data_IF_931268763962
#
_entry.id   IF_931268763962
#
_cell.length_a   1.000
_cell.length_b   1.000
_cell.length_c   1.000
_cell.angle_alpha   90.00
_cell.angle_beta   90.00
_cell.angle_gamma   90.00
#
_symmetry.space_group_name_H-M   'P 1'
#
loop_
_entity.id
_entity.type
_entity.pdbx_description
1 polymer ?
#
# COMPACT_ATOMS: atom_id res chain seq x y z
N UNK A 1 84.05 -27.46 3.95
CA UNK A 1 84.49 -28.42 5.23
C UNK A 1 82.98 -28.86 6.02
N UNK A 2 82.38 -29.80 6.30
CA UNK A 2 81.48 -29.93 7.56
C UNK A 2 80.29 -30.38 6.12
N UNK A 3 79.36 -31.16 6.64
CA UNK A 3 78.39 -31.72 6.16
C UNK A 3 76.91 -32.18 7.17
N UNK A 4 75.68 -32.33 6.60
CA UNK A 4 74.64 -32.52 7.40
C UNK A 4 74.27 -31.95 8.37
N UNK A 5 72.90 -31.70 8.81
CA UNK A 5 71.73 -32.90 8.79
C UNK A 5 70.51 -32.60 8.52
N UNK A 6 69.67 -33.37 8.00
CA UNK A 6 67.95 -33.51 7.61
C UNK A 6 67.38 -34.71 8.56
N UNK A 7 65.87 -34.77 8.87
CA UNK A 7 64.77 -34.37 8.59
C UNK A 7 64.20 -33.47 9.17
N UNK A 8 62.81 -32.95 9.42
CA UNK A 8 61.72 -33.51 8.76
C UNK A 8 60.67 -31.76 8.31
N UNK A 9 59.29 -31.94 8.50
CA UNK A 9 58.17 -33.38 8.68
C UNK A 9 57.02 -32.71 7.50
N UNK A 10 56.25 -33.53 6.97
CA UNK A 10 55.38 -32.83 5.54
C UNK A 10 53.90 -32.56 6.62
N UNK A 11 53.70 -31.66 6.35
CA UNK A 11 52.70 -30.65 6.46
C UNK A 11 52.17 -30.16 5.18
N UNK A 12 51.07 -31.01 4.80
CA UNK A 12 50.60 -29.80 3.46
C UNK A 12 49.51 -28.89 3.83
N UNK A 13 49.94 -27.64 3.71
CA UNK A 13 48.74 -26.75 4.05
C UNK A 13 47.78 -26.30 2.90
N UNK A 14 46.74 -27.05 3.19
CA UNK A 14 45.27 -27.19 2.98
C UNK A 14 45.29 -25.52 2.60
N UNK A 15 45.26 -24.76 1.54
CA UNK A 15 44.86 -23.72 1.30
C UNK A 15 43.18 -23.80 0.79
N UNK A 16 42.36 -23.86 2.14
CA UNK A 16 41.08 -23.86 1.85
C UNK A 16 40.18 -22.43 1.89
N UNK A 17 39.82 -22.10 0.74
CA UNK A 17 39.90 -20.55 0.50
C UNK A 17 38.25 -19.91 1.51
N UNK A 18 38.89 -18.92 2.36
CA UNK A 18 38.14 -18.49 3.35
C UNK A 18 37.07 -17.65 2.65
N UNK A 19 36.38 -18.55 1.21
CA UNK A 19 35.13 -18.29 0.68
C UNK A 19 33.65 -18.66 1.93
N UNK A 20 34.15 -18.21 3.08
CA UNK A 20 32.73 -17.91 3.85
C UNK A 20 31.59 -16.94 3.59
N UNK A 21 30.80 -17.52 2.51
CA UNK A 21 29.20 -17.45 2.49
C UNK A 21 28.62 -15.77 3.41
N UNK A 22 28.96 -15.04 2.40
CA UNK A 22 28.10 -14.15 2.49
C UNK A 22 26.88 -14.45 1.36
N UNK A 23 26.34 -15.52 2.46
CA UNK A 23 25.03 -15.29 2.03
C UNK A 23 24.41 -13.81 2.52
N UNK A 24 24.13 -13.08 1.43
CA UNK A 24 23.45 -11.98 1.55
C UNK A 24 21.45 -12.64 1.87
N UNK A 25 21.28 -12.45 3.09
CA UNK A 25 20.14 -12.50 3.40
C UNK A 25 19.46 -11.58 2.36
N UNK A 26 19.20 -11.51 1.58
CA UNK A 26 18.57 -10.63 0.72
C UNK A 26 16.92 -10.41 1.44
N UNK A 27 16.85 -10.16 2.33
CA UNK A 27 15.15 -9.94 3.32
C UNK A 27 14.60 -9.74 1.72
N UNK A 28 13.72 -10.41 1.23
CA UNK A 28 12.60 -9.84 0.83
C UNK A 28 12.04 -8.44 0.97
N UNK A 29 12.43 -7.53 0.84
CA UNK A 29 11.81 -6.02 1.28
C UNK A 29 10.35 -6.37 1.13
N UNK A 30 9.02 -6.35 1.79
CA UNK A 30 8.05 -6.22 1.40
C UNK A 30 7.54 -4.76 0.74
N UNK A 31 6.71 -4.84 -0.25
CA UNK A 31 5.65 -3.34 -0.16
C UNK A 31 4.85 -3.32 0.10
N UNK A 32 4.49 -2.47 0.44
CA UNK A 32 2.89 -1.85 1.33
C UNK A 32 2.71 -0.73 1.08
N UNK A 33 1.56 -1.05 0.42
CA UNK A 33 0.78 0.33 -0.18
C UNK A 33 -0.89 0.25 -0.30
N UNK A 34 -1.59 0.96 -1.05
CA UNK A 34 -3.02 1.06 -0.79
C UNK A 34 -3.88 2.29 -1.43
N UNK A 35 -4.59 2.05 -2.65
CA UNK A 35 -5.51 2.85 -3.16
C UNK A 35 -6.46 3.59 -2.31
N UNK A 36 -6.29 5.29 -1.86
CA UNK A 36 -7.09 5.84 -0.66
C UNK A 36 -7.88 6.81 -1.39
N UNK A 37 -7.46 7.17 -2.66
CA UNK A 37 -8.93 8.21 -3.49
C UNK A 37 -8.63 7.65 -4.94
N UNK A 38 -9.57 7.37 -5.75
CA UNK A 38 -11.23 6.99 -5.21
C UNK A 38 -10.74 5.25 -4.03
N UNK A 39 -11.74 5.49 -2.85
CA UNK A 39 -11.17 4.19 -1.96
C UNK A 39 -11.28 3.31 -3.17
N UNK A 40 -10.43 1.83 -2.64
CA UNK A 40 -10.79 0.97 -3.16
C UNK A 40 -11.20 -0.11 -2.08
N UNK A 41 -11.53 -1.38 -2.39
CA UNK A 41 -12.34 -2.60 -1.79
C UNK A 41 -11.67 -2.78 -0.58
N UNK A 42 -10.53 -2.57 -0.40
CA UNK A 42 -9.59 -3.12 0.99
C UNK A 42 -9.51 -1.88 2.01
N UNK A 43 -9.33 -0.83 1.19
CA UNK A 43 -9.47 0.85 2.48
C UNK A 43 -10.55 1.46 2.55
N UNK A 44 -12.05 0.66 1.81
CA UNK A 44 -13.11 1.77 1.71
C UNK A 44 -13.70 1.82 3.33
N UNK A 45 -13.02 0.85 4.70
CA UNK A 45 -13.66 0.78 5.42
C UNK A 45 -12.89 2.38 6.66
N UNK A 46 -11.64 2.79 6.19
CA UNK A 46 -11.14 3.77 6.83
C UNK A 46 -11.39 5.33 6.24
N UNK A 47 -13.28 5.42 5.56
CA UNK A 47 -13.92 6.30 5.29
C UNK A 47 -15.06 5.72 5.98
N UNK A 48 -15.16 5.16 6.57
CA UNK A 48 -16.59 4.71 7.17
C UNK A 48 -17.60 4.17 5.84
N UNK A 49 -16.93 3.20 4.94
CA UNK A 49 -18.30 2.31 4.39
C UNK A 49 -18.32 1.31 5.21
N UNK A 50 -19.23 0.66 4.99
CA UNK A 50 -19.74 -0.75 6.08
C UNK A 50 -19.05 -1.64 5.31
N UNK A 51 -17.86 -1.84 4.97
CA UNK A 51 -16.95 -2.91 4.33
C UNK A 51 -17.00 -3.46 5.96
N UNK A 52 -16.05 -4.49 6.05
CA UNK A 52 -15.39 -4.81 6.92
C UNK A 52 -13.76 -4.86 7.22
N UNK A 53 -13.31 -4.06 8.48
CA UNK A 53 -12.10 -3.57 9.09
C UNK A 53 -11.06 -4.70 7.99
N UNK A 54 -10.42 -4.37 7.18
CA UNK A 54 -9.13 -4.86 6.68
C UNK A 54 -7.87 -4.24 7.28
N UNK A 55 -7.34 -4.68 8.29
CA UNK A 55 -6.27 -3.81 8.97
C UNK A 55 -4.99 -4.16 7.76
N UNK A 56 -5.11 -4.85 7.04
CA UNK A 56 -3.66 -5.27 6.11
C UNK A 56 -4.09 -4.59 4.74
N UNK A 57 -4.95 -3.88 4.80
CA UNK A 57 -5.18 -3.14 3.59
C UNK A 57 -4.62 -2.61 2.91
N UNK A 58 -3.38 -2.86 2.94
CA UNK A 58 -1.62 -2.13 1.94
C UNK A 58 -1.06 -3.36 1.68
N UNK A 59 -1.43 -4.39 1.70
CA UNK A 59 -1.18 -6.08 1.55
C UNK A 59 -1.89 -6.63 0.06
N UNK A 60 -2.33 -5.90 -0.69
CA UNK A 60 -2.73 -6.65 -1.82
C UNK A 60 -1.60 -7.01 -2.53
N UNK A 61 -0.33 -7.51 -2.37
CA UNK A 61 0.93 -7.89 -3.32
C UNK A 61 1.22 -9.05 -4.25
N UNK A 62 -0.28 -9.81 -4.44
CA UNK A 62 -0.99 -10.90 -5.09
C UNK A 62 -0.23 -12.24 -4.48
N UNK A 63 -0.30 -12.17 -3.48
CA UNK A 63 0.48 -13.17 -2.23
C UNK A 63 1.74 -13.55 -2.20
N UNK A 64 2.88 -12.82 -2.56
CA UNK A 64 4.12 -12.07 -2.32
C UNK A 64 5.04 -12.98 -3.51
N UNK A 65 5.84 -11.60 -3.60
CA UNK A 65 6.57 -12.07 -5.23
C UNK A 65 6.90 -13.40 -5.38
N UNK A 66 7.53 -14.41 -4.29
CA UNK A 66 7.32 -15.86 -4.58
C UNK A 66 6.26 -16.56 -4.66
N UNK A 67 5.27 -15.90 -4.44
CA UNK A 67 4.00 -16.79 -4.29
C UNK A 67 3.34 -16.20 -6.40
N UNK A 68 3.56 -15.27 -6.53
CA UNK A 68 3.34 -14.53 -8.03
C UNK A 68 4.29 -15.27 -8.48
N UNK A 69 5.58 -15.12 -9.05
CA UNK A 69 6.35 -15.36 -9.71
C UNK A 69 6.72 -16.75 -9.83
N UNK A 70 7.09 -17.38 -8.08
CA UNK A 70 7.36 -18.97 -8.42
C UNK A 70 6.63 -20.21 -8.79
N UNK A 71 5.22 -19.40 -8.04
CA UNK A 71 4.32 -20.67 -7.38
C UNK A 71 3.07 -20.54 -8.61
N UNK A 72 2.85 -18.98 -8.73
CA UNK A 72 1.86 -18.81 -9.75
C UNK A 72 1.78 -17.88 -11.28
N UNK A 73 2.92 -18.45 -11.60
CA UNK A 73 3.36 -18.08 -13.03
C UNK A 73 3.50 -16.82 -13.93
N UNK A 74 3.73 -15.72 -12.50
CA UNK A 74 2.88 -14.04 -12.64
C UNK A 74 2.31 -13.82 -12.39
N UNK A 75 1.00 -15.20 -12.43
CA UNK A 75 -0.31 -14.21 -12.23
C UNK A 75 -0.66 -14.11 -10.36
N UNK A 76 -1.88 -13.09 -10.74
CA UNK A 76 -2.43 -12.19 -9.69
C UNK A 76 -3.74 -12.34 -9.56
N UNK A 77 -4.28 -12.17 -8.82
CA UNK A 77 -5.58 -11.82 -8.60
C UNK A 77 -6.20 -10.54 -9.40
N UNK A 78 -7.57 -10.10 -9.81
CA UNK A 78 -7.79 -9.00 -10.33
C UNK A 78 -7.41 -7.97 -9.38
N UNK A 79 -7.98 -8.31 -8.08
CA UNK A 79 -7.85 -6.79 -7.52
C UNK A 79 -6.82 -7.44 -6.55
N UNK A 80 -5.99 -8.23 -6.66
CA UNK A 80 -4.73 -8.31 -5.57
C UNK A 80 -4.00 -9.25 -4.73
N UNK A 81 -5.54 -10.01 -4.81
CA UNK A 81 -5.33 -11.32 -3.84
C UNK A 81 -4.74 -12.37 -4.57
N UNK A 82 -3.72 -13.33 -4.01
CA UNK A 82 -2.68 -14.53 -4.46
C UNK A 82 -3.46 -15.17 -5.66
N UNK A 83 -3.18 -15.48 -6.63
CA UNK A 83 -4.10 -15.99 -7.49
C UNK A 83 -4.53 -17.55 -7.76
N UNK A 84 -3.81 -18.20 -6.90
CA UNK A 84 -4.03 -20.00 -6.30
C UNK A 84 -4.95 -19.90 -5.33
N UNK A 85 -6.03 -18.71 -4.41
CA UNK A 85 -6.71 -18.53 -3.52
C UNK A 85 -8.07 -19.06 -4.96
N UNK A 86 -9.12 -19.78 -4.07
CA UNK A 86 -10.37 -19.49 -4.41
C UNK A 86 -11.13 -18.60 -4.93
N UNK A 87 -11.80 -18.62 -5.65
CA UNK A 87 -12.99 -17.62 -5.89
C UNK A 87 -13.92 -17.77 -5.55
N UNK A 88 -15.29 -16.60 -5.27
CA UNK A 88 -14.30 -15.31 -5.27
C UNK A 88 -13.36 -15.28 -4.19
N UNK A 89 -11.93 -14.31 -4.87
CA UNK A 89 -11.15 -14.26 -3.66
C UNK A 89 -11.67 -13.00 -2.88
N UNK A 90 -11.00 -12.31 -1.65
CA UNK A 90 -11.95 -11.41 -0.89
C UNK A 90 -12.00 -9.96 -1.39
N UNK A 91 -11.13 -9.73 -2.37
CA UNK A 91 -11.19 -8.67 -2.77
C UNK A 91 -11.82 -8.49 -3.99
N UNK A 92 -12.45 -9.69 -4.79
CA UNK A 92 -12.86 -9.64 -5.99
C UNK A 92 -14.18 -9.51 -5.69
N UNK A 93 -15.58 -9.53 -7.10
CA UNK A 93 -16.85 -9.54 -6.69
C UNK A 93 -17.34 -10.99 -6.17
N UNK A 94 -18.30 -9.69 -5.13
CA UNK A 94 -19.09 -11.35 -4.52
C UNK A 94 -18.16 -12.11 -3.08
N UNK A 95 -17.13 -11.04 -2.93
CA UNK A 95 -15.97 -11.88 -2.36
C UNK A 95 -15.97 -10.57 -0.95
N UNK A 96 -15.36 -10.73 0.33
CA UNK A 96 -16.02 -10.14 2.12
C UNK A 96 -15.83 -8.65 1.71
N UNK A 97 -14.75 -8.20 0.86
CA UNK A 97 -14.24 -6.90 0.54
C UNK A 97 -15.08 -6.30 -1.32
N UNK A 98 -15.53 -6.87 -2.28
CA UNK A 98 -16.20 -6.54 -3.13
C UNK A 98 -17.30 -7.08 -3.33
N UNK A 99 -17.87 -5.95 -2.31
CA UNK A 99 -19.27 -5.72 -1.78
C UNK A 99 -20.17 -5.04 -3.22
N UNK A 100 -19.54 -4.63 -4.02
CA UNK A 100 -20.31 -3.73 -5.03
C UNK A 100 -20.82 -2.05 -4.77
N UNK A 101 -19.61 -1.85 -3.83
CA UNK A 101 -20.36 -0.26 -3.16
C UNK A 101 -19.62 0.14 -3.59
N UNK A 102 -20.33 1.47 -4.45
CA UNK A 102 -19.79 2.93 -5.03
C UNK A 102 -18.80 3.47 -4.20
N UNK A 103 -17.85 3.81 -4.42
CA UNK A 103 -16.70 4.71 -3.32
C UNK A 103 -17.30 6.01 -4.39
N UNK A 104 -16.92 6.37 -5.37
CA UNK A 104 -17.21 7.80 -6.12
C UNK A 104 -18.19 7.73 -7.52
N UNK A 105 -18.75 8.77 -7.69
CA UNK A 105 -19.47 9.08 -8.28
C UNK A 105 -18.42 10.21 -9.82
N UNK A 106 -18.85 10.06 -10.75
CA UNK A 106 -17.90 10.82 -11.69
C UNK A 106 -18.53 11.02 -13.50
N UNK A 107 -17.66 12.18 -13.80
CA UNK A 107 -18.60 12.10 -14.85
C UNK A 107 -17.77 11.62 -16.89
N UNK A 108 -18.62 11.26 -17.03
CA UNK A 108 -17.11 10.96 -18.29
C UNK A 108 -16.54 11.80 -18.62
N UNK A 109 -15.02 11.60 -19.51
CA UNK A 109 -14.13 12.68 -19.80
C UNK A 109 -13.35 13.34 -18.46
N UNK A 110 -13.77 13.24 -17.03
CA UNK A 110 -13.73 13.81 -15.92
C UNK A 110 -12.02 13.44 -15.87
N UNK A 111 -11.16 14.51 -15.70
CA UNK A 111 -10.17 14.38 -14.98
C UNK A 111 -10.67 14.90 -13.14
N UNK A 112 -10.39 12.98 -12.39
CA UNK A 112 -10.28 12.91 -11.32
C UNK A 112 -9.12 12.85 -10.37
N UNK A 113 -9.01 13.40 -9.00
CA UNK A 113 -8.06 13.10 -8.47
C UNK A 113 -8.05 11.61 -7.97
N UNK A 114 -6.64 11.48 -7.70
CA UNK A 114 -5.85 10.25 -7.14
C UNK A 114 -5.20 10.54 -5.53
N UNK A 115 -5.40 9.44 -5.07
CA UNK A 115 -4.48 9.57 -3.74
C UNK A 115 -3.78 8.39 -3.20
N UNK A 116 -2.51 7.91 -3.58
CA UNK A 116 -1.87 6.79 -3.18
C UNK A 116 -0.71 6.81 -2.01
N UNK A 117 -1.47 5.99 -0.92
CA UNK A 117 -0.53 6.30 0.56
C UNK A 117 0.30 4.88 0.34
N UNK A 118 1.69 4.15 0.31
CA UNK A 118 2.77 3.58 0.65
C UNK A 118 3.24 3.91 1.92
N UNK A 119 2.74 2.80 2.59
CA UNK A 119 3.36 2.87 3.99
C UNK A 119 4.77 2.26 3.98
N UNK A 120 5.25 1.48 2.97
CA UNK A 120 6.83 0.95 2.66
C UNK A 120 6.70 1.04 1.05
N UNK A 121 7.60 2.42 0.90
CA UNK A 121 7.68 2.74 -0.48
C UNK A 121 8.83 2.12 -0.76
N UNK A 122 8.93 1.19 -2.09
CA UNK A 122 9.98 0.86 -3.01
C UNK A 122 10.25 1.15 -4.50
N UNK A 123 9.76 2.67 -4.40
CA UNK A 123 10.38 3.38 -6.02
C UNK A 123 9.47 2.28 -6.78
N UNK A 124 9.58 2.64 -8.13
CA UNK A 124 9.17 2.01 -9.76
C UNK A 124 7.98 3.14 -9.82
N UNK A 125 6.66 2.45 -10.10
CA UNK A 125 5.74 3.02 -10.89
C UNK A 125 4.35 2.77 -10.51
N UNK A 126 3.31 3.51 -10.41
CA UNK A 126 1.93 3.31 -10.48
C UNK A 126 1.08 3.60 -12.52
N UNK A 127 0.54 2.35 -12.86
CA UNK A 127 -0.72 3.01 -13.88
C UNK A 127 -1.49 1.98 -12.88
N UNK A 128 -3.23 2.86 -13.61
CA UNK A 128 -4.55 2.75 -13.65
C UNK A 128 -4.77 2.84 -14.68
N UNK A 129 -6.32 1.89 -14.40
CA UNK A 129 -6.89 1.11 -15.84
C UNK A 129 -8.26 0.99 -15.07
N UNK A 130 -9.11 0.50 -16.12
CA UNK A 130 -10.88 0.33 -16.05
C UNK A 130 -11.45 -0.43 -16.69
N UNK A 131 -12.41 -0.70 -15.75
CA UNK A 131 -13.65 -1.89 -16.34
C UNK A 131 -14.82 -0.94 -16.24
N UNK A 132 -15.96 -1.19 -17.21
CA UNK A 132 -16.90 -0.93 -17.26
C UNK A 132 -17.82 -1.61 -17.13
N UNK A 133 -17.83 -2.64 -15.54
CA UNK A 133 -18.31 -3.93 -15.51
C UNK A 133 -19.24 -3.43 -14.43
N UNK A 134 -21.05 -3.53 -15.04
CA UNK A 134 -22.02 -3.01 -15.04
C UNK A 134 -23.03 -3.91 -14.43
N UNK A 135 -22.59 -4.88 -13.53
CA UNK A 135 -22.38 -5.48 -13.13
C UNK A 135 -21.97 -6.35 -11.52
N UNK A 136 -21.92 -5.77 -10.71
CA UNK A 136 -21.22 -5.93 -8.98
C UNK A 136 -21.08 -7.67 -8.71
N UNK A 137 -21.92 -8.40 -9.41
CA UNK A 137 -21.57 -9.83 -8.82
C UNK A 137 -21.00 -10.43 -9.82
N UNK A 138 -20.56 -10.16 -10.89
CA UNK A 138 -19.39 -10.66 -11.93
C UNK A 138 -17.99 -10.02 -11.58
N UNK A 139 -17.44 -10.45 -11.51
CA UNK A 139 -15.66 -9.87 -11.27
C UNK A 139 -15.40 -9.45 -12.77
N UNK A 140 -14.83 -7.80 -12.75
CA UNK A 140 -14.05 -7.74 -14.35
C UNK A 140 -12.75 -8.57 -14.40
N UNK A 141 -12.55 -9.10 -16.28
CA UNK A 141 -12.09 -9.78 -16.38
C UNK A 141 -10.72 -8.21 -16.31
N UNK A 142 -9.20 -9.15 -16.02
CA UNK A 142 -7.84 -8.42 -16.30
C UNK A 142 -7.91 -8.04 -17.54
N UNK A 143 -8.39 -8.44 -18.89
CA UNK A 143 -8.24 -8.12 -20.11
C UNK A 143 -9.37 -6.74 -20.61
N UNK A 144 -10.72 -6.66 -19.68
CA UNK A 144 -11.60 -5.39 -19.77
C UNK A 144 -10.39 -4.11 -19.04
N UNK A 145 -9.91 -4.27 -18.12
CA UNK A 145 -9.32 -3.32 -17.32
C UNK A 145 -8.26 -3.00 -18.46
N UNK A 146 -6.95 -3.82 -18.89
CA UNK A 146 -6.28 -3.42 -19.91
C UNK A 146 -7.01 -2.65 -20.77
N UNK A 147 -8.22 -2.70 -21.71
CA UNK A 147 -8.46 -2.04 -22.50
C UNK A 147 -8.71 -0.48 -21.94
N UNK A 148 -8.89 0.15 -21.09
CA UNK A 148 -8.64 1.54 -20.84
C UNK A 148 -7.76 2.06 -20.07
N UNK A 149 -6.34 2.29 -19.94
CA UNK A 149 -5.56 2.88 -19.60
C UNK A 149 -6.01 4.54 -19.23
N UNK A 150 -6.00 4.98 -17.94
CA UNK A 150 -6.23 6.02 -17.41
C UNK A 150 -4.76 6.74 -17.46
N UNK A 151 -4.55 8.15 -18.37
CA UNK A 151 -3.74 8.85 -18.57
C UNK A 151 -3.26 10.03 -17.50
N UNK A 152 -2.62 10.24 -16.78
CA UNK A 152 -2.48 11.08 -15.96
C UNK A 152 -2.35 12.80 -16.69
N UNK A 153 -3.27 13.63 -16.21
CA UNK A 153 -3.96 14.73 -16.34
C UNK A 153 -2.43 15.81 -17.01
N UNK A 154 -2.40 16.04 -17.75
CA UNK A 154 -2.17 17.17 -18.69
C UNK A 154 -0.77 16.60 -19.75
N UNK A 155 -0.98 15.11 -19.30
CA UNK A 155 0.38 14.17 -20.09
C UNK A 155 -0.32 13.36 -20.99
N UNK A 156 0.59 12.70 -21.46
CA UNK A 156 0.22 10.80 -22.46
C UNK A 156 0.60 9.59 -22.00
N UNK A 157 0.97 10.15 -20.37
CA UNK A 157 1.70 8.70 -19.71
C UNK A 157 0.88 8.10 -19.24
N UNK A 158 0.69 6.75 -18.77
CA UNK A 158 -0.09 6.12 -18.39
C UNK A 158 0.45 5.45 -16.80
N UNK A 159 1.87 5.90 -17.01
CA UNK A 159 2.90 5.36 -16.20
C UNK A 159 2.95 6.65 -15.04
N UNK A 160 2.93 6.40 -13.93
CA UNK A 160 2.95 7.41 -12.47
C UNK A 160 4.69 6.77 -12.16
N UNK A 161 5.76 7.42 -12.75
CA UNK A 161 6.89 7.08 -11.90
C UNK A 161 6.78 8.06 -10.74
N UNK A 162 7.85 7.01 -9.29
CA UNK A 162 7.56 7.42 -8.36
C UNK A 162 8.96 8.37 -7.96
N UNK A 163 8.79 9.44 -7.72
CA UNK A 163 10.01 10.52 -7.77
C UNK A 163 10.99 10.06 -6.35
N UNK A 164 12.37 9.76 -7.06
CA UNK A 164 13.54 9.18 -6.03
C UNK A 164 13.16 9.80 -5.26
N UNK A 165 12.95 10.97 -4.58
CA UNK A 165 13.53 11.90 -3.37
C UNK A 165 12.16 11.68 -2.39
N UNK A 166 11.24 10.95 -2.82
CA UNK A 166 10.08 10.33 -1.89
C UNK A 166 10.58 9.57 -0.63
N UNK A 167 9.51 9.83 0.49
CA UNK A 167 10.14 9.53 1.74
C UNK A 167 9.49 7.47 1.60
N UNK A 168 9.97 6.77 2.79
CA UNK A 168 9.99 5.65 3.33
C UNK A 168 8.22 5.50 3.20
N UNK A 169 7.25 6.21 4.12
CA UNK A 169 6.19 6.17 4.29
C UNK A 169 6.11 7.36 3.34
N UNK A 170 5.18 7.75 1.97
CA UNK A 170 4.70 8.69 1.40
C UNK A 170 3.60 8.68 0.79
N UNK A 171 2.72 9.65 0.56
CA UNK A 171 1.48 9.99 0.00
C UNK A 171 1.54 10.79 -1.44
N UNK A 172 1.26 9.85 -2.52
CA UNK A 172 1.35 10.40 -3.70
C UNK A 172 0.15 11.02 -4.56
N UNK A 173 0.13 12.12 -4.78
CA UNK A 173 -1.32 12.63 -5.18
C UNK A 173 -1.14 13.06 -6.56
N UNK A 174 -1.69 12.71 -7.06
CA UNK A 174 -1.78 13.19 -8.84
C UNK A 174 -3.40 13.03 -9.57
N UNK A 175 -3.41 13.17 -10.65
CA UNK A 175 -4.80 13.14 -11.15
C UNK A 175 -4.96 12.46 -12.66
N UNK A 176 -5.54 11.88 -12.83
CA UNK A 176 -5.98 10.73 -14.28
C UNK A 176 -7.34 11.48 -15.02
N UNK A 177 -6.93 11.23 -15.94
CA UNK A 177 -8.36 11.51 -17.09
C UNK A 177 -8.98 10.17 -17.61
N UNK A 178 -10.57 10.12 -16.81
CA UNK A 178 -11.41 8.81 -17.19
C UNK A 178 -11.97 9.33 -19.31
N UNK A 179 -12.00 8.02 -19.68
CA UNK A 179 -12.47 8.47 -20.75
C UNK A 179 -13.74 8.86 -21.64
N UNK A 180 -13.72 9.75 -22.43
CA UNK A 180 -14.81 10.86 -22.58
C UNK A 180 -16.06 10.47 -23.19
N UNK A 181 -16.45 8.81 -23.59
CA UNK A 181 -17.51 8.15 -24.14
C UNK A 181 -17.69 7.06 -23.25
N UNK A 182 -17.00 7.06 -21.65
CA UNK A 182 -17.22 5.85 -21.08
C UNK A 182 -18.63 6.19 -19.95
N UNK A 183 -19.14 4.96 -19.65
CA UNK A 183 -20.32 5.02 -19.04
C UNK A 183 -20.70 3.81 -18.25
N UNK A 184 -20.69 3.75 -16.85
CA UNK A 184 -20.82 2.71 -16.08
C UNK A 184 -21.79 2.83 -15.21
N UNK A 185 -23.03 1.74 -14.74
CA UNK A 185 -23.76 1.78 -13.42
C UNK A 185 -22.27 1.39 -12.05
N UNK A 186 -21.71 0.44 -12.33
CA UNK A 186 -20.63 -0.18 -11.44
C UNK A 186 -19.20 -0.04 -12.85
N UNK A 187 -17.78 0.70 -12.68
CA UNK A 187 -16.72 0.22 -12.86
C UNK A 187 -15.72 -0.04 -11.95
N UNK A 188 -14.99 -0.61 -12.36
CA UNK A 188 -14.00 -1.15 -11.69
C UNK A 188 -12.67 -0.43 -12.02
N UNK A 189 -11.87 0.47 -10.82
CA UNK A 189 -11.41 0.79 -11.20
C UNK A 189 -10.14 0.03 -10.71
N UNK A 190 -8.67 -0.37 -11.83
CA UNK A 190 -7.97 -0.97 -10.74
C UNK A 190 -6.72 0.01 -10.58
N UNK A 191 -5.82 0.04 -9.64
CA UNK A 191 -4.75 1.44 -9.47
C UNK A 191 -3.90 -0.39 -9.44
N UNK A 192 -2.21 -0.53 -9.91
CA UNK A 192 -1.67 -1.49 -10.34
C UNK A 192 -0.02 -0.60 -9.65
N UNK A 193 0.56 -1.44 -8.79
CA UNK A 193 2.09 -0.47 -7.88
C UNK A 193 3.13 -1.94 -8.80
N UNK A 194 3.96 -1.07 -9.57
CA UNK A 194 5.16 -2.07 -9.98
C UNK A 194 6.36 -1.89 -8.79
N UNK A 195 7.00 -2.66 -8.17
CA UNK A 195 8.19 -1.79 -7.81
C UNK A 195 9.63 -1.75 -8.45
N UNK A 196 10.24 -0.99 -7.86
CA UNK A 196 11.27 -0.45 -8.59
C UNK A 196 12.71 -0.95 -7.47
N UNK A 197 12.65 -1.67 -6.20
CA UNK A 197 13.57 -2.64 -5.57
C UNK A 197 14.10 -3.22 -6.03
N UNK A 198 14.13 -4.31 -7.26
CA UNK A 198 14.53 -5.50 -7.56
C UNK A 198 15.60 -5.44 -8.58
N UNK A 199 16.58 -6.39 -8.42
CA UNK A 199 17.59 -5.95 -9.14
C UNK A 199 17.07 -7.13 -10.06
N UNK A 200 17.35 -7.09 -11.67
CA UNK A 200 17.23 -8.32 -12.42
C UNK A 200 17.62 -7.59 -13.87
N UNK A 201 17.02 -8.62 -14.88
CA UNK A 201 17.17 -8.19 -16.34
C UNK A 201 16.80 -7.58 -16.85
N UNK A 202 17.09 -6.69 -17.63
CA UNK A 202 16.18 -5.70 -18.22
C UNK A 202 15.81 -6.11 -19.57
N UNK A 203 14.89 -4.88 -20.63
CA UNK A 203 14.78 -5.90 -21.91
C UNK A 203 15.97 -5.59 -23.23
N UNK A 204 16.93 -4.99 -22.81
CA UNK A 204 17.77 -4.48 -23.41
C UNK A 204 19.06 -5.88 -23.59
N UNK A 205 18.62 -6.55 -22.37
CA UNK A 205 19.61 -7.80 -21.69
C UNK A 205 20.74 -7.64 -20.87
N UNK A 206 20.53 -6.15 -20.61
CA UNK A 206 21.49 -5.72 -19.62
C UNK A 206 21.21 -6.03 -17.91
N UNK A 207 21.61 -5.87 -16.95
CA UNK A 207 21.40 -6.39 -15.69
C UNK A 207 20.79 -5.15 -14.80
N UNK A 208 20.08 -4.74 -14.09
CA UNK A 208 19.98 -3.10 -13.07
C UNK A 208 19.09 -3.05 -12.36
N UNK A 209 19.33 -2.71 -11.04
CA UNK A 209 18.00 -2.04 -10.19
C UNK A 209 16.48 -1.34 -11.00
N UNK A 210 15.65 -1.78 -10.61
CA UNK A 210 14.21 -1.30 -10.95
C UNK A 210 13.85 -2.87 -12.39
N UNK A 211 14.66 -3.43 -12.65
CA UNK A 211 14.49 -4.93 -13.39
C UNK A 211 14.01 -6.01 -13.19
N UNK A 212 13.92 -6.89 -14.06
CA UNK A 212 13.11 -8.42 -13.59
C UNK A 212 11.99 -8.10 -13.22
N UNK A 213 11.71 -9.60 -12.56
CA UNK A 213 10.30 -9.42 -12.10
C UNK A 213 9.83 -8.52 -10.64
N UNK A 214 8.82 -7.33 -10.97
CA UNK A 214 8.89 -6.50 -9.79
C UNK A 214 7.84 -7.90 -8.27
N UNK A 215 7.64 -7.31 -7.54
CA UNK A 215 6.62 -7.19 -6.74
C UNK A 215 5.23 -6.23 -6.63
N UNK A 216 4.42 -6.91 -7.26
CA UNK A 216 3.05 -6.02 -7.68
C UNK A 216 1.91 -6.06 -6.68
N UNK A 217 1.42 -4.53 -6.62
CA UNK A 217 0.38 -4.68 -5.45
C UNK A 217 -1.08 -4.14 -7.21
N UNK A 218 -2.22 -4.66 -6.44
CA UNK A 218 -3.30 -4.22 -7.18
C UNK A 218 -4.66 -3.71 -6.30
N UNK A 219 -4.97 -2.96 -6.18
CA UNK A 219 -6.33 -2.48 -5.55
C UNK A 219 -7.53 -2.53 -6.66
N UNK A 220 -8.64 -2.60 -6.44
CA UNK A 220 -9.81 -1.83 -6.91
C UNK A 220 -11.06 -1.09 -6.40
N UNK A 221 -11.44 0.01 -7.02
CA UNK A 221 -12.47 0.86 -6.31
C UNK A 221 -13.98 0.62 -7.23
N UNK A 222 -14.76 0.71 -6.73
CA UNK A 222 -15.59 0.27 -7.64
C UNK A 222 -16.51 2.34 -7.45
N UNK A 223 -16.32 2.24 -8.46
CA UNK A 223 -16.79 3.53 -9.18
C UNK A 223 -18.30 3.88 -10.33
N UNK A 224 -19.04 5.07 -9.89
CA UNK A 224 -19.98 4.85 -11.43
C UNK A 224 -19.50 6.04 -12.08
N UNK A 225 -19.94 6.22 -13.51
CA UNK A 225 -19.34 6.84 -15.07
C UNK A 225 -20.71 7.57 -15.04
N UNK A 226 -21.09 8.77 -15.26
CA UNK A 226 -22.55 9.07 -15.84
C UNK A 226 -22.04 10.12 -17.18
N UNK A 227 -23.29 10.48 -18.25
CA UNK A 227 -23.00 11.57 -18.62
C UNK A 227 -22.86 12.78 -18.45
N UNK A 228 -22.12 13.53 -18.90
CA UNK A 228 -21.69 15.40 -18.54
C UNK A 228 -23.18 15.49 -19.15
N UNK A 229 -24.22 15.59 -19.64
CA UNK A 229 -24.93 16.27 -20.40
C UNK A 229 -26.62 16.24 -19.57
N UNK A 230 -25.99 15.78 -18.31
CA UNK A 230 -27.15 15.90 -17.27
C UNK A 230 -27.55 17.51 -16.36
N UNK A 231 -27.40 18.42 -17.35
CA UNK A 231 -27.88 20.12 -17.09
C UNK A 231 -27.35 20.70 -15.92
N UNK A 232 -27.08 19.70 -15.26
CA UNK A 232 -26.45 20.13 -13.89
C UNK A 232 -25.40 19.45 -13.43
N UNK A 233 -24.21 20.08 -12.37
CA UNK A 233 -23.58 18.99 -11.39
C UNK A 233 -24.65 18.66 -10.50
N UNK A 234 -24.30 17.18 -10.49
CA UNK A 234 -25.61 16.98 -8.98
C UNK A 234 -25.21 17.49 -8.02
N UNK A 235 -26.16 18.77 -7.55
CA UNK A 235 -26.07 19.44 -6.46
C UNK A 235 -25.08 18.03 -5.17
N UNK A 236 -24.11 18.34 -4.66
CA UNK A 236 -23.28 17.32 -3.93
C UNK A 236 -23.65 17.40 -2.33
N UNK A 237 -25.11 17.39 -2.28
CA UNK A 237 -25.80 17.19 -1.19
C UNK A 237 -25.69 15.57 -1.12
N UNK A 238 -24.93 15.09 -0.30
CA UNK A 238 -24.95 14.27 0.51
C UNK A 238 -26.11 13.19 0.36
N UNK A 239 -25.77 12.34 -0.53
CA UNK A 239 -26.08 11.00 -0.17
C UNK A 239 -24.60 9.48 -0.22
N UNK A 240 -24.31 9.96 0.79
CA UNK A 240 -22.80 9.54 1.96
C UNK A 240 -23.63 8.46 2.91
N UNK A 241 -24.10 7.18 2.48
CA UNK A 241 -24.00 6.35 3.28
C UNK A 241 -23.66 6.73 4.65
N UNK A 242 -24.32 7.22 5.72
CA UNK A 242 -24.18 7.34 7.11
C UNK A 242 -23.30 8.01 8.03
N UNK A 243 -23.97 9.17 8.74
CA UNK A 243 -23.33 9.94 9.66
C UNK A 243 -22.03 11.12 9.45
N UNK A 244 -22.26 12.11 10.13
CA UNK A 244 -21.60 13.35 10.50
C UNK A 244 -20.20 13.46 10.86
N UNK A 245 -19.43 12.60 10.39
CA UNK A 245 -17.87 12.57 11.15
C UNK A 245 -16.94 13.29 9.89
N UNK A 246 -16.89 14.21 11.17
CA UNK A 246 -15.79 15.51 9.66
C UNK A 246 -15.02 16.13 11.21
N UNK A 247 -13.56 16.29 10.70
CA UNK A 247 -12.64 16.88 11.62
C UNK A 247 -12.88 18.30 11.39
N UNK A 248 -13.11 19.30 12.78
CA UNK A 248 -12.82 20.54 12.90
C UNK A 248 -11.40 20.87 13.09
N UNK A 249 -11.10 21.70 11.61
CA UNK A 249 -9.41 22.06 11.43
C UNK A 249 -9.18 22.81 13.03
N UNK A 250 -10.03 23.45 13.35
CA UNK A 250 -10.30 24.25 14.57
C UNK A 250 -9.31 23.88 15.82
N UNK A 251 -8.02 23.76 16.44
CA UNK A 251 -7.98 23.82 18.07
C UNK A 251 -8.97 24.86 18.74
N UNK A 252 -9.33 24.08 19.91
CA UNK A 252 -9.49 24.86 21.18
C UNK A 252 -9.38 26.08 21.49
N UNK A 253 -10.24 27.38 20.66
CA UNK A 253 -10.58 28.76 21.13
C UNK A 253 -10.86 29.53 20.00
N UNK A 254 -11.11 29.28 18.36
CA UNK A 254 -11.23 30.15 17.95
C UNK A 254 -12.85 29.30 17.01
N UNK A 255 -13.53 29.28 17.95
CA UNK A 255 -15.26 29.15 17.66
C UNK A 255 -16.31 29.65 16.61
N UNK A 256 -16.10 30.94 16.63
CA UNK A 256 -17.17 31.87 16.49
C UNK A 256 -17.12 32.70 15.44
N UNK A 257 -16.01 32.60 14.44
CA UNK A 257 -16.21 33.58 13.53
C UNK A 257 -15.81 32.83 12.14
N UNK A 258 -15.14 31.69 12.20
CA UNK A 258 -15.17 30.89 10.85
C UNK A 258 -16.51 29.72 10.38
N UNK A 259 -16.52 30.31 8.96
CA UNK A 259 -17.27 28.97 8.57
C UNK A 259 -16.58 27.92 8.61
N UNK A 260 -17.54 27.00 8.97
CA UNK A 260 -17.00 25.65 9.49
C UNK A 260 -16.17 24.43 8.08
N UNK A 261 -15.09 24.64 7.74
CA UNK A 261 -14.47 23.60 6.38
C UNK A 261 -14.49 22.24 7.75
N UNK A 262 -15.66 21.70 7.33
CA UNK A 262 -15.99 20.21 7.36
C UNK A 262 -15.24 19.24 6.31
N UNK A 263 -13.80 18.80 6.73
CA UNK A 263 -13.36 17.29 5.65
C UNK A 263 -14.00 16.32 6.42
N UNK A 264 -13.48 15.87 5.32
CA UNK A 264 -14.13 14.17 5.30
C UNK A 264 -12.96 13.37 6.82
N UNK A 265 -13.39 12.88 7.31
CA UNK A 265 -12.94 12.14 8.52
C UNK A 265 -12.30 10.91 7.84
N UNK A 266 -11.21 10.64 7.78
CA UNK A 266 -10.15 9.76 6.85
C UNK A 266 -9.23 8.73 8.25
N UNK A 267 -9.38 7.51 8.28
CA UNK A 267 -8.29 7.07 9.02
C UNK A 267 -6.97 5.95 8.50
N UNK A 268 -5.83 6.77 8.29
CA UNK A 268 -4.65 7.01 7.91
C UNK A 268 -3.85 5.72 8.66
N UNK A 269 -3.98 5.86 10.20
CA UNK A 269 -3.40 5.20 11.04
C UNK A 269 -3.38 3.78 10.56
N UNK A 270 -1.64 3.25 10.57
CA UNK A 270 -2.23 1.56 10.08
C UNK A 270 -2.06 0.86 11.79
N UNK A 271 -1.07 1.34 12.25
CA UNK A 271 -1.20 0.73 13.91
C UNK A 271 -1.51 1.97 15.10
N UNK A 272 -1.50 1.97 16.40
CA UNK A 272 -1.79 2.60 17.06
C UNK A 272 -1.42 1.73 18.53
N UNK A 273 -0.32 2.57 19.26
CA UNK A 273 -0.30 1.67 20.77
C UNK A 273 -0.54 2.33 21.76
N UNK A 274 -0.38 2.07 22.85
CA UNK A 274 -0.41 2.90 24.26
C UNK A 274 0.67 3.46 24.13
N UNK A 275 0.42 4.74 24.87
CA UNK A 275 1.90 5.76 25.10
C UNK A 275 2.64 5.42 26.37
N UNK A 276 3.52 5.72 26.65
CA UNK A 276 4.52 4.99 27.16
C UNK A 276 4.03 5.01 28.83
N UNK A 277 3.51 5.73 29.46
CA UNK A 277 2.71 5.81 30.76
C UNK A 277 1.67 4.57 30.72
N UNK A 278 1.07 4.41 29.46
CA UNK A 278 -0.41 3.08 29.62
C UNK A 278 0.02 1.90 28.98
N UNK A 279 1.31 1.79 28.20
CA UNK A 279 1.88 0.41 27.53
C UNK A 279 2.04 -0.45 28.72
N UNK A 280 2.22 -0.57 29.94
CA UNK A 280 2.60 -1.29 31.43
C UNK A 280 0.94 -1.65 31.23
N UNK A 281 -0.03 -1.27 31.13
CA UNK A 281 -1.76 -2.07 31.16
C UNK A 281 -1.69 -2.93 30.30
N UNK A 282 -2.75 -4.28 30.75
CA UNK A 282 -2.30 -5.29 29.76
C UNK A 282 -3.43 -5.16 28.92
N UNK A 283 -3.35 -5.34 27.66
CA UNK A 283 -4.48 -4.88 26.35
C UNK A 283 -4.57 -4.10 26.37
N UNK A 284 -3.49 -2.67 26.65
CA UNK A 284 -3.24 -1.43 26.00
C UNK A 284 -3.35 -1.30 24.76
N UNK A 285 -2.27 -1.96 24.22
CA UNK A 285 -2.14 -2.00 23.00
C UNK A 285 -3.08 -1.99 21.72
N UNK A 286 -3.75 -3.22 22.01
CA UNK A 286 -4.82 -4.12 21.39
C UNK A 286 -6.29 -3.04 21.37
N UNK A 287 -6.07 -1.88 22.77
CA UNK A 287 -7.26 -0.96 22.61
C UNK A 287 -7.03 0.36 21.96
N UNK A 288 -5.93 0.73 22.06
CA UNK A 288 -5.26 1.78 21.20
C UNK A 288 -5.17 1.32 19.48
N UNK A 289 -5.03 0.19 18.99
CA UNK A 289 -5.46 -0.47 18.07
C UNK A 289 -6.92 -0.47 17.77
N UNK A 290 -7.65 -0.95 18.18
CA UNK A 290 -8.94 -0.85 18.01
C UNK A 290 -9.96 0.30 18.40
N UNK A 291 -9.17 1.55 18.50
CA UNK A 291 -10.47 2.51 19.44
C UNK A 291 -9.71 3.73 18.13
N UNK A 292 -8.27 3.50 17.91
CA UNK A 292 -7.72 4.84 16.90
C UNK A 292 -7.62 4.07 15.53
N UNK A 293 -7.67 2.92 15.27
CA UNK A 293 -7.78 2.65 13.49
C UNK A 293 -9.29 2.16 12.86
N UNK A 294 -10.54 1.95 13.76
CA UNK A 294 -11.55 2.26 13.83
C UNK A 294 -12.56 3.65 12.76
N UNK A 295 -13.50 3.70 12.25
CA UNK A 295 -14.27 4.87 11.61
C UNK A 295 -15.70 4.75 12.70
N UNK A 296 -15.86 5.32 13.53
CA UNK A 296 -15.07 6.62 13.35
C UNK A 296 -14.41 6.75 14.56
N UNK A 297 -13.09 7.53 13.83
CA UNK A 297 -11.76 7.39 14.94
C UNK A 297 -12.16 7.99 16.68
N UNK A 298 -12.09 7.16 17.88
CA UNK A 298 -11.66 7.70 19.08
C UNK A 298 -10.23 7.59 19.29
N UNK A 299 -9.25 8.49 19.53
CA UNK A 299 -7.56 8.13 19.85
C UNK A 299 -7.66 9.33 20.38
N UNK A 300 -7.50 9.08 21.67
CA UNK A 300 -6.90 10.27 22.88
C UNK A 300 -5.78 10.18 22.87
N UNK A 301 -4.97 10.85 22.60
CA UNK A 301 -3.80 11.44 22.70
C UNK A 301 -3.26 11.03 24.10
N UNK A 302 -3.38 11.02 25.06
CA UNK A 302 -3.14 10.86 26.76
C UNK A 302 -3.08 8.83 26.66
N UNK A 303 -3.64 8.37 25.80
CA UNK A 303 -3.48 7.23 26.23
C UNK A 303 -2.96 6.56 25.01
N UNK A 304 -3.26 6.84 23.80
CA UNK A 304 -3.21 6.05 23.03
C UNK A 304 -1.95 7.24 21.16
N UNK A 305 -0.52 6.01 20.81
CA UNK A 305 -0.36 7.14 19.49
C UNK A 305 0.02 6.11 18.35
N UNK A 306 -0.36 6.72 17.42
CA UNK A 306 -0.12 6.24 16.12
C UNK A 306 1.02 6.47 15.29
N UNK A 307 1.91 5.92 15.65
CA UNK A 307 3.55 6.16 14.86
C UNK A 307 3.12 6.34 13.25
N UNK A 308 3.94 6.89 12.80
CA UNK A 308 4.04 6.90 11.03
C UNK A 308 5.40 7.01 10.82
N UNK A 309 6.30 7.04 11.72
CA UNK A 309 7.89 6.53 11.20
C UNK A 309 8.57 5.69 12.47
N UNK A 310 9.58 4.41 12.02
CA UNK A 310 10.35 4.28 13.15
C UNK A 310 11.82 4.19 12.40
N UNK A 311 12.78 4.37 13.05
CA UNK A 311 13.96 4.20 12.89
C UNK A 311 14.87 3.01 13.61
N UNK A 312 16.30 2.76 13.18
CA UNK A 312 17.15 1.42 13.09
C UNK A 312 17.77 2.32 14.79
N UNK A 313 17.98 1.54 15.54
CA UNK A 313 18.57 2.34 16.97
C UNK A 313 19.64 0.98 17.38
N UNK A 314 20.28 0.86 18.39
CA UNK A 314 21.45 0.08 18.87
C UNK A 314 22.19 -0.06 17.59
N UNK A 315 22.33 -1.31 17.72
CA UNK A 315 23.26 -2.38 16.52
C UNK A 315 23.24 -2.50 15.29
N UNK A 316 21.41 -1.64 14.98
CA UNK A 316 21.50 -1.50 13.15
C UNK A 316 21.54 0.37 13.00
N UNK A 317 21.79 0.90 13.79
CA UNK A 317 21.49 2.70 14.00
C UNK A 317 22.82 3.12 12.74
N UNK A 318 22.14 3.50 11.51
CA UNK A 318 22.55 3.87 10.71
C UNK A 318 23.13 2.80 9.93
N UNK A 319 22.46 1.90 9.51
CA UNK A 319 22.50 0.70 8.47
C UNK A 319 22.28 1.07 7.45
N UNK A 320 22.12 0.67 6.47
CA UNK A 320 21.01 0.73 5.08
C UNK A 320 20.12 -0.39 5.44
N UNK A 321 18.42 0.00 5.13
CA UNK A 321 17.70 -0.57 5.23
C UNK A 321 17.21 -0.55 6.53
N UNK A 322 17.92 -0.36 7.69
CA UNK A 322 17.53 -0.71 8.82
C UNK A 322 16.22 0.38 9.60
N UNK A 323 15.72 1.82 8.65
CA UNK A 323 14.67 2.11 8.98
C UNK A 323 13.36 1.39 8.54
N UNK A 324 13.76 0.84 7.36
CA UNK A 324 12.78 0.19 6.17
C UNK A 324 12.42 -1.04 7.24
N UNK A 325 13.16 -1.72 7.84
CA UNK A 325 13.21 -3.19 8.81
C UNK A 325 12.37 -2.84 9.58
N UNK A 326 12.70 -1.50 10.52
CA UNK A 326 11.84 -1.43 11.51
C UNK A 326 10.43 -1.04 11.30
N UNK A 327 10.20 0.01 9.97
CA UNK A 327 8.51 0.14 9.40
C UNK A 327 8.08 -1.14 9.01
N UNK A 328 8.49 -2.41 8.77
CA UNK A 328 7.39 -3.24 8.27
C UNK A 328 7.73 -4.31 9.49
N UNK A 329 8.47 -4.00 11.18
CA UNK A 329 8.14 -4.48 11.80
C UNK A 329 7.44 -3.90 12.96
N UNK A 330 7.07 -2.79 12.80
CA UNK A 330 6.85 -2.12 13.87
C UNK A 330 5.14 -1.06 13.79
N UNK A 331 5.36 -1.19 11.99
CA UNK A 331 3.87 0.29 11.57
C UNK A 331 3.33 -1.01 10.60
N UNK A 332 3.23 -2.36 11.31
CA UNK A 332 1.93 -3.43 10.63
C UNK A 332 1.11 -3.69 11.71
N UNK A 333 -0.32 -4.21 11.46
CA UNK A 333 -1.01 -5.18 12.06
C UNK A 333 -0.51 -6.26 12.69
N UNK A 334 -0.44 -6.47 14.27
CA UNK A 334 -0.09 -7.64 15.02
C UNK A 334 1.48 -7.44 14.89
N UNK A 335 2.10 -6.03 15.05
CA UNK A 335 3.23 -5.96 14.90
C UNK A 335 4.18 -6.49 16.15
N UNK A 336 5.66 -6.92 16.10
CA UNK A 336 6.85 -8.02 16.77
C UNK A 336 7.67 -6.86 17.02
N UNK A 337 7.24 -5.50 16.90
CA UNK A 337 8.45 -4.48 17.36
C UNK A 337 9.48 -4.99 18.02
N UNK A 338 10.79 -4.87 17.49
CA UNK A 338 12.13 -4.84 18.43
C UNK A 338 12.41 -4.08 19.29
N UNK A 339 12.09 -3.74 20.31
CA UNK A 339 12.20 -2.66 21.22
C UNK A 339 13.61 -2.20 21.04
N UNK A 340 14.46 -3.12 20.97
CA UNK A 340 16.21 -2.52 21.00
C UNK A 340 16.41 -1.99 20.06
N UNK A 341 16.06 -2.08 19.07
CA UNK A 341 16.64 -2.38 17.15
C UNK A 341 15.71 -1.54 16.79
N UNK A 342 14.58 -1.39 17.03
CA UNK A 342 13.54 0.01 16.38
C UNK A 342 12.90 0.86 17.83
N UNK A 343 12.80 2.32 17.08
CA UNK A 343 12.06 3.12 17.45
C UNK A 343 10.95 3.78 16.71
N UNK A 344 9.96 4.13 17.00
CA UNK A 344 8.47 4.77 16.09
C UNK A 344 8.26 6.10 17.48
N UNK A 345 7.55 6.83 16.13
CA UNK A 345 7.02 8.03 16.40
C UNK A 345 6.32 8.77 15.61
#
# INVERSE_FOLDING_TARGET
>A
MKKCLIPTQWTLQIFVPVCLLWVHLFESVVGHGRLMEPPSRNSMWRFGYPNPVDYNDNELFCGGHSVQWSVNDGKCGVCGDAYDQAQPRRHEAGGEYGRGIISRHYFAGQTIDVEIELTANHKGRFEMHLCPNNNPKYEATQSCIERFPLYISGTRQVRYIIPENSKKKDIFKYRVRLPPYLTCSQCVLQWTYYTGNMWGKCDNGTEGLGCGLPETFRNCADVKIVTSTSGLPPQFIHNRPQQHYYSSALRGDDLMIAPQIYYPLVVKAQVCVATQKYRIVPGMDKWCENNCVNFPSNCPEEFCTCPEQCTGIGEIKGLPGADEYCQDQCIVYGAKCPKKRCVCY
#
